data_IF_905551976188
#
_entry.id   IF_905551976188
#
_cell.length_a   1.000
_cell.length_b   1.000
_cell.length_c   1.000
_cell.angle_alpha   90.00
_cell.angle_beta   90.00
_cell.angle_gamma   90.00
#
_symmetry.space_group_name_H-M   'P 1'
#
loop_
_entity.id
_entity.type
_entity.pdbx_description
1 polymer ?
#
# COMPACT_ATOMS: atom_id res chain seq x y z
N UNK A 1 -4.20 -15.09 -34.66
CA UNK A 1 -4.20 -14.03 -33.98
C UNK A 1 -4.12 -14.15 -33.06
N UNK A 2 -3.36 -13.98 -31.85
CA UNK A 2 -3.33 -13.71 -30.95
C UNK A 2 -3.86 -12.51 -30.34
N UNK A 3 -4.78 -12.25 -29.61
CA UNK A 3 -5.83 -11.24 -29.13
C UNK A 3 -4.73 -11.06 -27.68
N UNK A 4 -3.90 -9.97 -27.92
CA UNK A 4 -3.44 -9.95 -25.64
C UNK A 4 -4.27 -10.37 -25.16
N UNK A 5 -4.30 -11.31 -24.02
CA UNK A 5 -5.71 -11.53 -23.10
C UNK A 5 -5.60 -10.28 -22.46
N UNK A 6 -6.69 -9.77 -22.08
CA UNK A 6 -7.29 -8.31 -21.39
C UNK A 6 -6.96 -9.27 -20.31
N UNK A 7 -6.12 -8.75 -19.60
CA UNK A 7 -5.61 -9.21 -18.42
C UNK A 7 -6.78 -8.52 -17.52
N UNK A 8 -7.89 -8.92 -16.53
CA UNK A 8 -8.53 -8.01 -15.94
C UNK A 8 -7.46 -7.46 -14.61
N UNK A 9 -7.38 -6.38 -14.19
CA UNK A 9 -7.02 -5.65 -12.85
C UNK A 9 -6.94 -6.41 -11.87
N UNK A 10 -5.96 -7.08 -11.36
CA UNK A 10 -6.09 -8.14 -10.51
C UNK A 10 -5.92 -7.28 -8.68
N UNK A 11 -6.57 -7.74 -7.91
CA UNK A 11 -6.97 -7.09 -6.68
C UNK A 11 -6.15 -7.62 -5.24
N UNK A 12 -5.18 -7.66 -5.24
CA UNK A 12 -4.40 -8.06 -4.23
C UNK A 12 -4.75 -7.70 -2.76
N UNK A 13 -5.28 -8.39 -1.50
CA UNK A 13 -4.89 -7.76 -0.17
C UNK A 13 -3.68 -8.26 0.39
N UNK A 14 -3.04 -7.49 1.17
CA UNK A 14 -2.36 -6.90 1.73
C UNK A 14 -1.96 -6.97 3.05
N UNK A 15 -1.44 -7.74 3.99
CA UNK A 15 -1.68 -7.67 5.38
C UNK A 15 -0.22 -7.68 5.88
N UNK A 16 -0.12 -6.80 6.90
CA UNK A 16 1.09 -6.51 7.63
C UNK A 16 0.63 -6.73 9.08
N UNK A 17 2.03 -7.50 9.52
CA UNK A 17 1.82 -7.35 11.31
C UNK A 17 3.06 -6.63 11.83
N UNK A 18 3.24 -6.09 13.18
CA UNK A 18 4.26 -5.29 13.30
C UNK A 18 4.45 -5.12 14.63
N UNK A 19 5.66 -5.95 15.05
CA UNK A 19 6.11 -6.63 16.72
C UNK A 19 5.74 -4.54 17.44
N UNK A 20 5.52 -5.35 18.38
CA UNK A 20 5.94 -4.36 19.53
C UNK A 20 7.51 -3.79 19.81
N UNK A 21 8.03 -2.50 19.76
CA UNK A 21 9.31 -2.91 20.24
C UNK A 21 10.10 -2.99 21.07
N UNK A 22 11.34 -3.73 21.36
CA UNK A 22 11.88 -4.36 22.57
C UNK A 22 13.22 -3.04 22.63
N UNK A 23 13.73 -2.34 23.93
CA UNK A 23 14.27 -1.46 23.83
C UNK A 23 15.49 -1.76 24.27
N UNK A 24 16.16 -3.51 23.95
CA UNK A 24 17.19 -3.67 23.27
C UNK A 24 17.38 -4.11 22.50
N UNK A 25 16.60 -4.47 21.41
CA UNK A 25 16.60 -5.43 20.05
C UNK A 25 16.91 -4.59 18.96
N UNK A 26 18.35 -3.95 19.24
CA UNK A 26 18.92 -3.07 18.37
C UNK A 26 19.51 -4.18 17.63
N UNK A 27 19.33 -4.00 15.88
CA UNK A 27 20.29 -5.02 15.20
C UNK A 27 19.37 -6.22 14.88
N UNK A 28 18.67 -7.01 15.76
CA UNK A 28 17.49 -8.11 15.37
C UNK A 28 16.10 -8.04 14.60
N UNK A 29 16.22 -7.29 14.19
CA UNK A 29 14.19 -7.07 14.12
C UNK A 29 13.87 -7.81 13.13
N UNK A 30 13.10 -8.48 12.50
CA UNK A 30 12.70 -9.10 11.73
C UNK A 30 11.98 -8.73 10.57
N UNK A 31 12.50 -7.85 9.01
CA UNK A 31 11.71 -8.30 8.05
C UNK A 31 11.21 -9.41 6.96
N UNK A 32 10.16 -9.60 7.28
CA UNK A 32 9.86 -10.67 6.43
C UNK A 32 8.54 -10.51 5.36
N UNK A 33 8.74 -10.62 4.00
CA UNK A 33 7.74 -10.61 2.77
C UNK A 33 7.76 -11.83 2.23
N UNK A 34 6.42 -11.89 2.13
CA UNK A 34 5.19 -13.55 1.35
C UNK A 34 4.94 -12.82 0.34
N UNK A 35 4.87 -13.31 -1.21
CA UNK A 35 4.36 -12.64 -2.10
C UNK A 35 4.94 -11.17 -2.33
N UNK A 36 4.98 -10.51 -1.82
CA UNK A 36 5.68 -9.03 -1.80
C UNK A 36 7.38 -9.03 -2.00
N UNK A 37 7.42 -7.78 -3.42
CA UNK A 37 8.98 -8.07 -3.38
C UNK A 37 9.84 -7.05 -2.16
N UNK A 38 10.96 -8.20 -1.63
CA UNK A 38 10.98 -7.97 -0.21
C UNK A 38 12.30 -6.42 -0.85
N UNK A 39 12.54 -5.99 -1.74
CA UNK A 39 13.34 -4.75 -1.95
C UNK A 39 12.09 -3.49 -1.70
N UNK A 40 12.00 -4.11 -2.57
CA UNK A 40 9.92 -2.59 -2.60
C UNK A 40 9.79 -1.94 -1.37
N UNK A 41 9.38 -3.46 -0.30
CA UNK A 41 8.80 -3.28 1.25
C UNK A 41 10.05 -3.04 1.99
N UNK A 42 11.49 -3.55 1.81
CA UNK A 42 12.10 -2.34 2.20
C UNK A 42 12.42 -0.78 2.19
N UNK A 43 12.37 -0.49 1.15
CA UNK A 43 12.40 0.98 0.64
C UNK A 43 11.27 1.49 1.09
N UNK A 44 9.95 1.05 1.51
CA UNK A 44 8.69 1.76 1.94
C UNK A 44 8.68 2.05 3.14
N UNK A 45 9.30 0.71 4.02
CA UNK A 45 9.49 0.89 5.32
C UNK A 45 10.45 1.74 5.57
N UNK A 46 11.82 2.09 5.07
CA UNK A 46 12.30 3.17 5.11
C UNK A 46 12.28 4.49 4.84
N UNK A 47 11.24 4.57 4.05
CA UNK A 47 10.46 5.76 3.75
C UNK A 47 9.67 6.34 4.77
N UNK A 48 8.38 5.18 4.89
CA UNK A 48 7.33 5.47 6.16
C UNK A 48 8.12 5.65 7.55
N UNK A 49 9.16 5.56 7.95
CA UNK A 49 10.17 5.88 8.64
C UNK A 49 10.68 7.60 8.61
N UNK A 50 11.56 7.59 7.76
CA UNK A 50 12.26 8.92 7.14
C UNK A 50 11.32 9.91 6.70
N UNK A 51 9.81 9.84 6.29
CA UNK A 51 9.14 10.90 5.50
C UNK A 51 8.07 10.71 6.38
N UNK A 52 7.73 9.40 6.95
CA UNK A 52 5.85 9.82 7.31
C UNK A 52 6.21 9.53 9.22
N UNK A 53 6.77 9.28 9.76
CA UNK A 53 6.98 9.07 11.01
C UNK A 53 6.67 8.28 11.82
N UNK A 54 6.96 7.09 11.26
CA UNK A 54 6.17 5.62 11.39
C UNK A 54 7.53 4.76 12.37
N UNK A 55 7.27 4.54 13.23
CA UNK A 55 8.56 4.30 14.22
C UNK A 55 8.20 2.01 13.69
N UNK A 56 9.57 2.05 13.08
CA UNK A 56 9.43 0.91 13.53
C UNK A 56 10.94 0.04 13.34
N UNK A 57 11.63 0.76 13.64
CA UNK A 57 13.26 0.49 14.01
C UNK A 57 12.85 -0.58 15.53
N UNK A 58 13.05 -1.28 15.39
CA UNK A 58 13.62 -2.43 16.66
C UNK A 58 12.41 -3.21 16.42
N UNK A 59 11.49 -3.01 15.51
CA UNK A 59 9.91 -3.79 15.44
C UNK A 59 9.79 -4.62 14.41
N UNK A 60 9.75 -6.24 14.82
CA UNK A 60 9.47 -6.82 13.75
C UNK A 60 8.35 -6.82 12.87
N UNK A 61 8.73 -6.76 11.06
CA UNK A 61 7.73 -6.30 10.42
C UNK A 61 7.40 -7.84 9.07
N UNK A 62 6.20 -8.32 9.18
CA UNK A 62 5.88 -8.99 8.45
C UNK A 62 4.96 -8.79 6.91
N UNK A 63 4.90 -8.85 5.94
CA UNK A 63 4.37 -7.81 5.14
C UNK A 63 3.73 -9.65 4.04
N UNK A 64 2.73 -9.50 3.89
CA UNK A 64 2.00 -10.93 2.93
C UNK A 64 1.07 -10.54 2.10
N UNK A 65 1.11 -11.28 0.80
CA UNK A 65 -0.44 -11.09 0.38
C UNK A 65 -0.94 -12.30 0.85
N UNK A 66 -2.63 -11.91 0.81
CA UNK A 66 -3.49 -13.18 0.77
C UNK A 66 -3.36 -14.52 -0.36
N UNK A 67 -3.24 -15.47 0.41
CA UNK A 67 -3.37 -16.47 -0.63
C UNK A 67 -2.17 -17.14 -1.39
N UNK A 68 -1.50 -16.13 -1.38
CA UNK A 68 0.28 -16.27 -1.97
C UNK A 68 0.11 -15.80 -2.73
N UNK A 69 -0.23 -14.85 -3.35
CA UNK A 69 -0.35 -14.05 -4.66
C UNK A 69 0.94 -13.32 -4.77
N UNK A 70 1.28 -12.95 -5.76
CA UNK A 70 2.85 -12.69 -6.03
C UNK A 70 2.69 -11.15 -6.26
N UNK A 71 3.08 -10.41 -5.75
CA UNK A 71 2.85 -8.47 -6.15
C UNK A 71 4.21 -7.79 -6.29
N UNK A 72 4.65 -7.45 -7.01
CA UNK A 72 5.74 -6.99 -7.41
C UNK A 72 5.63 -5.76 -8.00
N UNK A 73 4.19 -5.39 -8.34
CA UNK A 73 4.25 -4.24 -8.93
C UNK A 73 4.06 -2.78 -8.26
N UNK A 74 5.20 -1.83 -8.80
CA UNK A 74 5.30 -0.43 -7.93
C UNK A 74 4.20 0.22 -7.63
N UNK A 75 2.80 -0.01 -8.23
CA UNK A 75 1.34 -0.25 -7.78
C UNK A 75 0.89 -0.04 -6.77
N UNK A 76 1.64 -1.35 -6.02
CA UNK A 76 1.40 -2.03 -4.61
C UNK A 76 1.81 -1.32 -3.65
N UNK A 77 2.84 -0.32 -3.79
CA UNK A 77 3.81 0.31 -2.85
C UNK A 77 2.87 0.76 -1.64
N UNK A 78 2.01 1.97 -2.25
CA UNK A 78 0.78 2.49 -1.07
C UNK A 78 0.00 1.55 -0.50
N UNK A 79 -0.73 0.45 -0.83
CA UNK A 79 -1.69 -0.03 -0.43
C UNK A 79 -0.73 -0.66 0.55
N UNK A 80 0.47 -1.66 0.46
CA UNK A 80 1.71 -2.07 1.93
C UNK A 80 2.18 -0.68 2.70
N UNK A 81 1.96 0.48 2.32
CA UNK A 81 2.61 1.50 3.32
C UNK A 81 1.44 1.68 3.93
N UNK A 82 0.25 1.99 4.18
CA UNK A 82 -0.81 2.27 4.66
C UNK A 82 -1.01 0.53 5.37
N UNK A 83 -1.19 -0.18 4.51
CA UNK A 83 -0.88 -1.55 5.82
C UNK A 83 -0.21 -1.72 6.65
N UNK A 84 1.11 -1.89 6.29
CA UNK A 84 1.81 -1.32 7.54
C UNK A 84 1.84 -0.05 8.69
N UNK A 85 1.72 1.14 7.92
CA UNK A 85 1.19 2.17 8.99
C UNK A 85 0.08 1.60 10.12
N UNK A 86 -1.25 1.33 9.40
CA UNK A 86 -2.33 0.72 10.34
C UNK A 86 -1.64 -0.18 11.25
N UNK A 87 -0.72 -1.37 11.03
CA UNK A 87 -0.28 -2.19 11.78
C UNK A 87 0.58 -1.72 12.89
N UNK A 88 1.45 -0.72 12.63
CA UNK A 88 2.46 -0.26 13.47
C UNK A 88 1.96 0.69 14.82
N UNK A 89 0.61 1.23 13.83
CA UNK A 89 -0.28 2.24 15.10
C UNK A 89 -0.95 1.53 16.21
N UNK A 90 -1.97 0.13 15.67
CA UNK A 90 -2.72 -0.61 16.04
C UNK A 90 -3.91 -0.01 15.51
N UNK A 91 -3.97 0.58 14.47
CA UNK A 91 -5.69 1.22 14.15
C UNK A 91 -6.15 0.83 12.88
N UNK A 92 -7.15 0.00 12.90
CA UNK A 92 -8.11 -0.75 11.56
C UNK A 92 -8.25 0.34 10.16
N UNK A 93 -7.20 -0.13 8.84
CA UNK A 93 -8.25 0.64 8.19
C UNK A 93 -9.56 0.03 7.70
N UNK A 94 -10.55 1.00 7.02
CA UNK A 94 -11.50 0.78 6.25
C UNK A 94 -11.19 -0.45 5.35
N UNK A 95 -12.37 -1.71 5.62
CA UNK A 95 -12.68 -2.61 5.09
C UNK A 95 -13.19 -2.62 3.45
N UNK A 96 -13.53 -1.18 3.40
CA UNK A 96 -13.55 -0.98 1.55
C UNK A 96 -12.68 -0.16 0.62
N UNK A 97 -11.57 0.20 1.45
CA UNK A 97 -10.83 0.79 1.10
C UNK A 97 -9.49 0.24 0.46
N UNK A 98 -9.35 0.59 -1.22
CA UNK A 98 -8.77 0.32 -2.04
C UNK A 98 -7.06 1.36 -2.45
N UNK A 99 -5.71 1.04 -2.44
CA UNK A 99 -4.96 1.80 -2.63
C UNK A 99 -4.45 2.01 -3.83
N UNK A 100 -3.75 2.34 -4.80
CA UNK A 100 -3.17 2.34 -5.98
C UNK A 100 -1.90 3.57 -6.12
N UNK A 101 -0.65 3.07 -6.07
CA UNK A 101 0.53 4.17 -6.22
C UNK A 101 1.65 3.68 -6.07
N UNK A 102 2.45 4.08 -6.52
CA UNK A 102 4.11 4.16 -6.62
C UNK A 102 4.60 5.18 -5.41
N UNK A 103 5.66 4.41 -4.38
CA UNK A 103 6.00 5.28 -3.48
C UNK A 103 7.31 5.38 -4.03
N UNK A 104 7.74 6.94 -3.88
CA UNK A 104 9.16 7.49 -4.13
C UNK A 104 10.00 7.76 -2.62
N UNK A 105 11.19 7.68 -2.86
CA UNK A 105 12.01 7.65 -1.84
C UNK A 105 11.88 9.17 -1.24
N UNK A 106 11.13 10.18 -1.86
CA UNK A 106 11.10 11.43 -1.03
C UNK A 106 9.36 11.02 -0.31
N UNK A 107 8.80 10.25 -0.28
CA UNK A 107 7.32 9.98 0.24
C UNK A 107 6.42 10.65 -0.35
N UNK A 108 6.89 11.15 -1.70
CA UNK A 108 5.73 11.04 -2.70
C UNK A 108 5.14 10.10 -3.61
N UNK A 109 3.82 10.30 -3.97
CA UNK A 109 2.73 9.14 -4.62
C UNK A 109 3.15 9.44 -5.89
N UNK A 110 3.81 7.89 -7.08
CA UNK A 110 3.61 8.42 -7.81
C UNK A 110 2.73 8.15 -9.31
N UNK A 111 2.67 8.86 -10.03
CA UNK A 111 0.88 7.97 -10.77
C UNK A 111 1.58 6.75 -11.53
N UNK A 112 0.81 5.75 -11.50
CA UNK A 112 0.70 4.24 -12.05
C UNK A 112 -0.25 4.16 -13.15
N UNK A 113 0.01 3.33 -14.32
CA UNK A 113 -0.87 3.06 -15.39
C UNK A 113 -1.87 2.26 -14.85
N UNK A 114 -3.28 2.74 -15.61
CA UNK A 114 -4.41 1.85 -15.78
C UNK A 114 -5.37 1.97 -14.16
N UNK A 115 -4.93 2.95 -13.87
CA UNK A 115 -5.49 3.54 -12.36
C UNK A 115 -7.15 3.68 -12.73
N UNK A 116 -8.03 4.06 -14.08
CA UNK A 116 -8.95 4.19 -13.96
C UNK A 116 -9.83 2.18 -14.27
N UNK A 117 -9.24 1.74 -14.99
CA UNK A 117 -9.53 0.55 -14.90
C UNK A 117 -9.38 -0.30 -13.80
N UNK A 118 -9.04 -0.15 -12.75
CA UNK A 118 -7.99 -0.73 -11.56
C UNK A 118 -9.47 -0.17 -10.80
N UNK A 119 -10.03 0.65 -10.71
CA UNK A 119 -10.65 1.41 -10.07
C UNK A 119 -12.06 0.84 -10.51
N UNK A 120 -12.45 0.62 -11.70
CA UNK A 120 -13.94 0.44 -12.30
C UNK A 120 -14.28 -0.93 -11.65
N UNK A 121 -12.91 -1.96 -11.99
CA UNK A 121 -13.11 -3.52 -10.90
C UNK A 121 -13.27 -3.51 -9.83
N UNK A 122 -12.31 -2.71 -8.92
CA UNK A 122 -12.46 -2.06 -7.53
C UNK A 122 -13.66 -2.19 -7.14
N UNK A 123 -14.18 -1.01 -8.03
CA UNK A 123 -15.97 -1.08 -7.42
C UNK A 123 -16.96 -1.89 -7.66
N UNK A 124 -16.66 -2.56 -8.48
CA UNK A 124 -17.05 -3.49 -9.02
C UNK A 124 -17.07 -4.96 -7.76
N UNK A 125 -16.06 -5.35 -7.40
CA UNK A 125 -15.83 -5.90 -6.06
C UNK A 125 -16.40 -5.51 -5.17
N UNK A 126 -16.83 -4.11 -5.27
CA UNK A 126 -17.65 -4.23 -3.48
C UNK A 126 -16.96 -2.64 -2.83
N UNK A 127 -15.56 -2.45 -3.26
CA UNK A 127 -14.73 -1.36 -2.65
C UNK A 127 -15.08 0.41 -3.26
N UNK A 128 -15.70 1.38 -2.02
CA UNK A 128 -16.05 1.98 -2.11
C UNK A 128 -15.21 3.25 -2.10
N UNK A 129 -13.75 2.97 -1.56
CA UNK A 129 -13.18 4.37 -1.60
C UNK A 129 -11.67 3.95 -1.95
N UNK A 130 -11.26 4.91 -2.12
CA UNK A 130 -9.86 4.66 -3.13
C UNK A 130 -8.66 5.66 -2.84
N UNK A 131 -8.11 5.72 -2.75
CA UNK A 131 -6.54 6.35 -2.51
C UNK A 131 -5.65 5.87 -4.02
N UNK A 132 -5.36 7.43 -4.75
CA UNK A 132 -4.99 6.88 -5.94
C UNK A 132 -3.68 8.32 -6.03
N UNK A 133 -2.60 8.48 -6.74
CA UNK A 133 -2.04 9.83 -7.46
C UNK A 133 -2.63 10.77 -7.63
N UNK A 134 -2.24 11.95 -7.23
CA UNK A 134 -2.86 13.28 -7.11
C UNK A 134 -2.55 13.76 -8.90
N UNK A 135 -3.91 13.74 -9.49
CA UNK A 135 -3.38 14.21 -10.90
C UNK A 135 -3.76 13.01 -11.69
N UNK A 136 -4.67 11.71 -11.61
CA UNK A 136 -4.59 10.80 -12.25
C UNK A 136 -5.88 10.58 -13.00
N UNK A 137 -6.79 12.03 -12.72
CA UNK A 137 -7.76 12.33 -14.15
C UNK A 137 -8.63 11.16 -14.45
N UNK A 138 -9.05 10.49 -13.14
CA UNK A 138 -10.31 9.26 -13.25
C UNK A 138 -11.33 9.70 -12.71
N UNK A 139 -13.37 8.88 -13.46
CA UNK A 139 -13.87 9.11 -13.12
C UNK A 139 -14.40 7.56 -12.71
N UNK A 140 -15.13 7.87 -11.54
CA UNK A 140 -15.74 6.58 -11.10
C UNK A 140 -17.17 6.36 -10.20
N UNK A 141 -17.86 6.68 -10.74
CA UNK A 141 -18.92 7.48 -9.98
C UNK A 141 -19.82 6.30 -9.19
N UNK A 142 -19.73 6.35 -7.75
CA UNK A 142 -20.27 5.63 -6.72
C UNK A 142 -19.15 4.61 -5.58
N UNK A 143 -18.12 5.76 -6.46
CA UNK A 143 -16.61 5.65 -5.55
C UNK A 143 -15.84 6.91 -4.98
N UNK A 144 -15.53 6.91 -3.72
CA UNK A 144 -15.20 8.06 -2.69
C UNK A 144 -13.49 7.75 -3.57
N UNK A 145 -13.51 9.03 -3.88
CA UNK A 145 -12.10 8.94 -4.50
C UNK A 145 -11.18 10.03 -3.82
N UNK A 146 -10.03 9.83 -3.33
CA UNK A 146 -9.26 10.65 -2.60
C UNK A 146 -7.55 9.97 -3.11
N UNK A 147 -7.26 11.64 -3.90
CA UNK A 147 -5.91 12.15 -4.27
C UNK A 147 -5.02 12.42 -3.26
N UNK A 148 -3.97 11.50 -3.23
CA UNK A 148 -2.52 12.08 -2.86
C UNK A 148 -1.67 12.55 -3.29
N UNK A 149 -1.00 12.91 -3.22
CA UNK A 149 0.37 13.51 -3.54
C UNK A 149 1.70 12.98 -2.42
N UNK A 150 1.71 12.71 -0.87
CA UNK A 150 2.87 12.21 -0.24
C UNK A 150 2.28 10.93 0.35
N UNK A 151 3.36 10.41 1.18
CA UNK A 151 2.83 8.81 1.73
C UNK A 151 2.19 9.96 3.36
N UNK A 152 2.56 10.97 3.89
CA UNK A 152 2.46 11.15 5.38
C UNK A 152 0.51 11.92 4.88
N UNK A 153 0.69 12.04 4.02
CA UNK A 153 -1.12 13.05 3.70
C UNK A 153 -1.45 11.88 3.65
N UNK A 154 -1.30 10.24 2.69
CA UNK A 154 -2.29 9.42 2.60
C UNK A 154 -2.51 8.89 4.26
N UNK A 155 -1.67 8.95 4.90
CA UNK A 155 -1.94 8.26 6.34
C UNK A 155 -2.81 9.19 7.57
N UNK A 156 -2.36 10.75 6.87
CA UNK A 156 -3.40 11.20 7.24
C UNK A 156 -4.69 11.78 7.05
N UNK A 157 -5.10 11.36 5.95
CA UNK A 157 -5.99 11.10 5.69
C UNK A 157 -7.23 9.63 6.17
N UNK A 158 -6.24 8.72 5.87
CA UNK A 158 -7.39 7.51 6.84
C UNK A 158 -7.05 7.54 7.96
N UNK A 159 -6.45 8.56 9.00
CA UNK A 159 -7.27 8.84 10.04
C UNK A 159 -5.91 7.48 11.45
N UNK A 160 -4.94 7.47 10.73
CA UNK A 160 -3.98 6.25 11.30
C UNK A 160 -2.85 6.93 11.86
#
# INVERSE_FOLDING_TARGET
MHGIPLRRPLLAEIQALVSAGRENDYGNARRVTSGMDSSRTSMTLAVLELRANIRLSGRDVYVATVGGMKMSEPAADLAAALAISSAAKGLALPADLVAIGEVGLAGEIRKVSGVQRRLEEALRLGFKRAFIPAGSDVKVPGMEIVEVSRIDQAIGKVKI
#
